data_IF_884379636266
#
_entry.id   IF_884379636266
#
_cell.length_a   1.000
_cell.length_b   1.000
_cell.length_c   1.000
_cell.angle_alpha   90.00
_cell.angle_beta   90.00
_cell.angle_gamma   90.00
#
_symmetry.space_group_name_H-M   'P 1'
#
loop_
_entity.id
_entity.type
_entity.pdbx_description
1 polymer ?
#
# COMPACT_ATOMS: atom_id res chain seq x y z
N UNK A 1 12.79 24.40 -8.51
CA UNK A 1 12.84 24.96 -9.84
C UNK A 1 13.11 24.17 -11.35
N UNK A 2 11.99 22.65 -11.49
CA UNK A 2 12.53 22.28 -12.61
C UNK A 2 13.02 23.15 -13.90
N UNK A 3 14.44 23.29 -14.45
CA UNK A 3 15.22 23.56 -15.63
C UNK A 3 14.26 22.24 -16.53
N UNK A 4 13.58 23.12 -17.42
CA UNK A 4 12.59 22.53 -18.82
C UNK A 4 14.15 22.56 -19.50
N UNK A 5 14.24 20.75 -19.80
CA UNK A 5 15.63 20.50 -20.70
C UNK A 5 15.19 20.84 -21.92
N UNK A 6 16.17 21.88 -22.19
CA UNK A 6 16.31 22.33 -23.41
C UNK A 6 16.37 21.46 -24.58
N UNK A 7 15.83 20.70 -25.39
CA UNK A 7 16.27 19.85 -26.27
C UNK A 7 17.23 19.94 -27.10
N UNK A 8 18.27 19.57 -27.34
CA UNK A 8 19.56 19.92 -28.01
C UNK A 8 19.19 19.48 -29.11
N UNK A 9 19.38 20.79 -30.52
CA UNK A 9 19.17 20.63 -31.40
C UNK A 9 20.44 20.57 -32.46
N UNK A 10 20.12 19.81 -33.43
CA UNK A 10 22.19 19.21 -34.09
C UNK A 10 21.07 20.21 -35.40
N UNK A 11 22.13 20.57 -36.33
CA UNK A 11 22.16 21.52 -37.26
C UNK A 11 23.52 21.53 -38.56
N UNK A 12 23.12 20.97 -39.87
CA UNK A 12 24.17 21.29 -40.60
C UNK A 12 24.63 22.57 -40.87
N UNK A 13 25.64 23.66 -40.54
CA UNK A 13 25.82 24.98 -40.90
C UNK A 13 27.18 24.84 -42.11
N UNK A 14 27.49 26.33 -42.72
CA UNK A 14 28.72 26.50 -43.08
C UNK A 14 29.32 27.63 -42.81
N UNK A 15 30.60 27.22 -42.73
CA UNK A 15 31.72 28.47 -42.73
C UNK A 15 32.66 28.60 -43.85
N UNK A 16 32.72 30.22 -44.39
CA UNK A 16 33.50 30.48 -45.97
C UNK A 16 35.04 30.20 -44.83
N UNK A 17 35.97 29.68 -46.30
CA UNK A 17 36.92 29.87 -46.11
C UNK A 17 37.97 31.20 -46.60
N UNK A 18 38.91 31.49 -45.66
CA UNK A 18 39.37 32.82 -45.47
C UNK A 18 40.40 33.04 -46.90
N UNK A 19 40.75 31.90 -47.45
CA UNK A 19 41.70 31.98 -48.65
C UNK A 19 41.07 31.05 -49.64
N UNK A 20 40.00 30.93 -50.12
CA UNK A 20 39.27 30.14 -51.44
C UNK A 20 38.17 30.46 -51.11
N UNK A 21 37.48 30.49 -52.29
CA UNK A 21 35.79 30.16 -52.37
C UNK A 21 35.12 29.29 -52.02
N UNK A 22 35.26 28.18 -50.98
CA UNK A 22 34.96 27.49 -50.70
C UNK A 22 34.44 27.38 -49.59
N UNK A 23 33.32 26.82 -48.89
CA UNK A 23 32.50 26.72 -47.37
C UNK A 23 32.63 25.43 -46.61
N UNK A 24 33.30 25.09 -45.34
CA UNK A 24 33.64 24.15 -44.80
C UNK A 24 32.09 23.82 -44.34
N UNK A 25 32.14 22.53 -44.27
CA UNK A 25 30.89 22.01 -43.60
C UNK A 25 31.07 21.48 -42.21
N UNK A 26 30.12 21.95 -41.59
CA UNK A 26 30.07 21.60 -40.21
C UNK A 26 28.71 21.20 -39.64
N UNK A 27 28.74 20.24 -38.55
CA UNK A 27 27.18 20.39 -37.47
C UNK A 27 27.49 21.01 -36.43
N UNK A 28 26.67 21.87 -35.89
CA UNK A 28 26.27 22.30 -34.59
C UNK A 28 25.28 22.19 -33.63
N UNK A 29 26.12 21.57 -32.84
CA UNK A 29 24.64 21.08 -31.27
C UNK A 29 24.44 22.49 -30.44
N UNK A 30 22.82 23.11 -30.40
CA UNK A 30 23.03 24.09 -29.05
C UNK A 30 21.71 23.66 -29.05
N UNK A 31 21.25 24.04 -27.45
CA UNK A 31 22.00 24.63 -26.26
C UNK A 31 22.47 22.66 -26.19
N UNK A 32 24.16 22.88 -25.86
CA UNK A 32 24.29 21.98 -24.82
C UNK A 32 25.34 22.34 -23.68
N UNK A 33 24.65 21.53 -22.35
CA UNK A 33 24.48 21.80 -21.19
C UNK A 33 26.48 21.31 -20.69
N UNK A 34 26.68 21.45 -20.31
CA UNK A 34 28.41 20.95 -19.20
C UNK A 34 28.06 21.08 -18.29
N UNK A 35 28.79 20.27 -16.92
CA UNK A 35 28.57 20.46 -15.80
C UNK A 35 29.38 21.50 -14.97
N UNK A 36 30.44 22.00 -15.91
CA UNK A 36 31.88 22.88 -15.45
C UNK A 36 30.94 24.15 -15.55
N UNK A 37 29.97 24.65 -16.86
CA UNK A 37 29.77 25.58 -17.46
C UNK A 37 28.27 26.13 -17.00
N UNK A 38 28.27 27.38 -16.56
CA UNK A 38 26.69 28.15 -15.73
C UNK A 38 25.63 27.66 -17.26
N UNK A 39 26.26 28.32 -18.79
CA UNK A 39 25.47 28.53 -19.57
C UNK A 39 25.67 27.47 -20.43
N UNK A 40 24.48 27.31 -21.42
CA UNK A 40 24.53 26.36 -22.84
C UNK A 40 25.66 26.77 -23.45
N UNK A 41 26.12 26.07 -24.12
CA UNK A 41 27.10 25.84 -25.47
C UNK A 41 26.95 25.40 -26.25
N UNK A 42 27.47 25.60 -27.38
CA UNK A 42 27.33 25.60 -28.95
C UNK A 42 28.45 24.60 -29.37
N UNK A 43 28.42 23.24 -29.47
CA UNK A 43 29.74 22.22 -29.77
C UNK A 43 29.49 22.12 -31.39
N UNK A 44 30.79 22.31 -31.71
CA UNK A 44 30.75 22.00 -33.42
C UNK A 44 31.78 21.33 -33.63
N UNK A 45 31.63 20.35 -34.70
CA UNK A 45 32.20 19.33 -35.04
C UNK A 45 32.75 19.42 -36.66
N UNK A 46 33.89 19.65 -36.92
CA UNK A 46 33.82 19.98 -38.77
C UNK A 46 34.15 18.27 -39.12
N UNK A 47 33.48 18.09 -40.54
CA UNK A 47 33.37 17.18 -41.37
C UNK A 47 34.26 16.84 -42.19
N UNK A 48 35.48 17.98 -41.99
CA UNK A 48 36.93 17.96 -43.55
C UNK A 48 36.33 17.64 -44.80
N UNK A 49 35.09 18.31 -45.29
CA UNK A 49 34.56 18.36 -46.49
C UNK A 49 34.23 19.65 -46.73
N UNK A 50 34.43 20.13 -47.75
CA UNK A 50 34.38 21.72 -48.55
C UNK A 50 33.32 21.75 -49.57
N UNK A 51 31.95 22.34 -49.97
CA UNK A 51 31.37 22.81 -50.96
C UNK A 51 32.17 24.10 -51.38
N UNK A 52 32.00 24.01 -53.16
CA UNK A 52 32.02 25.42 -53.62
C UNK A 52 30.80 26.15 -54.36
N UNK A 53 29.80 25.18 -54.60
CA UNK A 53 28.48 26.07 -55.20
C UNK A 53 27.42 25.96 -54.62
N UNK A 54 26.98 26.51 -52.85
CA UNK A 54 25.78 26.10 -52.30
C UNK A 54 24.93 27.18 -53.30
N UNK A 55 23.76 26.12 -53.16
CA UNK A 55 22.90 27.93 -53.68
C UNK A 55 22.08 28.57 -52.24
N UNK A 56 21.96 29.70 -52.54
CA UNK A 56 21.53 31.00 -51.51
C UNK A 56 20.25 31.45 -51.86
N UNK A 57 19.16 31.50 -50.10
CA UNK A 57 17.96 31.71 -50.44
C UNK A 57 18.12 33.02 -50.17
N UNK A 58 18.14 33.95 -51.51
CA UNK A 58 17.68 35.18 -51.67
C UNK A 58 16.40 35.79 -50.97
N UNK A 59 15.34 34.83 -50.64
CA UNK A 59 14.31 35.27 -50.18
C UNK A 59 14.09 35.56 -49.01
N UNK A 60 14.84 35.07 -47.74
CA UNK A 60 15.07 35.45 -46.29
C UNK A 60 16.26 36.68 -46.02
N UNK A 61 15.35 37.04 -45.19
CA UNK A 61 16.27 38.23 -44.71
C UNK A 61 17.62 38.31 -44.40
N UNK A 62 18.79 38.59 -45.49
CA UNK A 62 20.07 38.70 -45.19
C UNK A 62 20.61 39.41 -44.00
N UNK A 63 21.56 38.96 -43.66
CA UNK A 63 22.54 39.75 -42.83
C UNK A 63 23.60 40.93 -43.63
N UNK A 64 23.29 41.77 -43.16
CA UNK A 64 24.43 42.95 -43.75
C UNK A 64 25.36 43.30 -42.72
N UNK A 65 26.79 43.07 -42.66
CA UNK A 65 28.01 43.72 -41.72
C UNK A 65 28.10 44.57 -41.65
N UNK A 66 28.94 44.83 -41.25
CA UNK A 66 29.36 46.31 -40.61
C UNK A 66 29.71 46.86 -41.79
N UNK A 67 30.52 46.17 -42.90
CA UNK A 67 30.88 46.64 -44.07
C UNK A 67 30.46 46.54 -45.60
N UNK A 68 28.63 46.83 -45.16
CA UNK A 68 28.03 46.67 -46.16
C UNK A 68 27.80 45.10 -46.90
N UNK A 69 28.38 44.00 -46.69
CA UNK A 69 28.78 42.88 -47.27
C UNK A 69 26.70 42.20 -46.83
N UNK A 70 26.08 42.12 -47.97
CA UNK A 70 25.45 40.91 -47.64
C UNK A 70 25.54 39.85 -48.08
N UNK A 71 25.05 39.19 -46.43
CA UNK A 71 25.18 37.66 -46.27
C UNK A 71 23.79 36.76 -45.98
N UNK A 72 23.90 36.01 -47.49
CA UNK A 72 22.46 34.92 -47.18
C UNK A 72 22.44 33.28 -46.55
N UNK A 73 21.42 32.76 -46.31
CA UNK A 73 21.30 31.81 -45.52
C UNK A 73 21.44 30.52 -46.91
N UNK A 74 21.86 29.62 -46.93
CA UNK A 74 21.93 28.44 -47.86
C UNK A 74 20.57 27.89 -47.89
N UNK A 75 20.61 27.70 -49.12
CA UNK A 75 18.62 26.98 -49.68
C UNK A 75 18.81 25.64 -49.15
N UNK A 76 17.49 25.19 -48.72
CA UNK A 76 17.41 24.08 -48.35
C UNK A 76 16.13 23.35 -48.74
N UNK A 77 16.25 21.60 -48.99
CA UNK A 77 15.01 21.19 -49.52
C UNK A 77 14.13 20.82 -48.56
N UNK A 78 13.25 19.97 -48.56
CA UNK A 78 11.82 19.82 -47.98
C UNK A 78 12.66 19.00 -46.47
N UNK A 79 13.13 18.78 -46.73
CA UNK A 79 14.40 17.34 -45.53
C UNK A 79 15.12 18.25 -44.74
N UNK A 80 15.27 19.30 -45.33
CA UNK A 80 16.60 20.26 -44.82
C UNK A 80 17.53 20.42 -45.18
N UNK A 81 17.74 19.36 -46.09
CA UNK A 81 19.09 19.48 -46.74
C UNK A 81 19.97 20.29 -47.30
N UNK A 82 21.51 21.01 -47.49
CA UNK A 82 21.74 22.11 -48.04
C UNK A 82 21.63 22.01 -49.55
N UNK A 83 21.20 22.46 -50.75
CA UNK A 83 21.25 22.20 -51.96
C UNK A 83 22.48 23.00 -52.61
N UNK A 84 22.69 22.73 -53.22
CA UNK A 84 23.98 22.81 -54.37
C UNK A 84 24.29 22.92 -56.00
N UNK A 85 24.95 23.63 -56.66
CA UNK A 85 24.83 23.05 -57.84
C UNK A 85 25.29 22.11 -58.59
N UNK A 86 26.74 21.95 -57.93
CA UNK A 86 27.65 20.67 -58.55
C UNK A 86 26.87 19.15 -57.76
N UNK A 87 26.97 18.15 -58.06
CA UNK A 87 26.60 16.85 -57.46
C UNK A 87 27.41 16.71 -56.55
N UNK A 88 28.71 16.48 -56.47
CA UNK A 88 30.00 16.20 -55.73
C UNK A 88 29.56 17.03 -54.04
N UNK A 89 29.50 18.06 -54.39
CA UNK A 89 29.11 19.00 -53.32
C UNK A 89 27.49 18.89 -52.85
N UNK A 90 26.57 18.62 -53.35
CA UNK A 90 25.28 17.60 -52.62
C UNK A 90 25.20 16.34 -52.50
N UNK A 91 26.50 15.46 -52.44
CA UNK A 91 26.74 14.34 -51.90
C UNK A 91 27.35 14.87 -50.58
N UNK A 92 28.25 16.03 -50.96
CA UNK A 92 28.64 16.13 -49.60
C UNK A 92 28.22 16.99 -48.18
N UNK A 93 26.29 17.36 -48.91
CA UNK A 93 25.79 17.88 -47.69
C UNK A 93 24.85 16.91 -47.56
N UNK A 94 24.43 16.03 -48.39
CA UNK A 94 23.70 14.57 -48.04
C UNK A 94 24.61 13.95 -46.85
N UNK A 95 26.11 13.57 -47.42
CA UNK A 95 26.48 13.17 -45.84
C UNK A 95 26.57 13.99 -44.74
N UNK A 96 27.08 15.32 -44.59
CA UNK A 96 26.55 16.31 -43.70
C UNK A 96 25.33 15.91 -42.66
N UNK A 97 23.93 15.77 -43.55
CA UNK A 97 22.72 15.32 -43.15
C UNK A 97 23.10 14.34 -42.00
N UNK A 98 23.53 12.82 -42.53
CA UNK A 98 23.53 11.75 -41.90
C UNK A 98 24.58 11.64 -40.81
N UNK A 99 25.17 12.56 -41.16
CA UNK A 99 26.24 12.64 -39.61
C UNK A 99 25.20 13.51 -38.61
N UNK A 100 24.97 14.77 -38.89
CA UNK A 100 23.48 15.33 -38.38
C UNK A 100 22.69 14.52 -37.36
N UNK A 101 21.94 13.87 -38.32
CA UNK A 101 20.95 12.85 -37.94
C UNK A 101 21.61 11.93 -37.01
N UNK A 102 22.88 11.07 -37.13
CA UNK A 102 23.13 10.72 -36.26
C UNK A 102 23.51 11.10 -34.57
N UNK A 103 24.22 12.27 -34.89
CA UNK A 103 24.27 13.13 -33.70
C UNK A 103 22.89 13.56 -32.77
N UNK A 104 22.06 13.92 -33.47
CA UNK A 104 20.79 14.34 -32.78
C UNK A 104 20.21 13.11 -32.26
N UNK A 105 20.40 12.12 -32.33
CA UNK A 105 20.19 10.38 -31.77
C UNK A 105 20.88 10.23 -30.60
N UNK A 106 22.45 10.49 -30.97
CA UNK A 106 23.17 10.64 -29.68
C UNK A 106 22.55 11.22 -28.32
N UNK A 107 22.04 12.72 -28.84
CA UNK A 107 21.39 13.65 -27.68
C UNK A 107 20.48 13.46 -27.23
N UNK A 108 19.44 13.03 -28.24
CA UNK A 108 18.11 12.82 -27.63
C UNK A 108 18.49 10.73 -26.83
N UNK A 109 19.45 10.36 -27.52
CA UNK A 109 19.39 8.91 -26.42
C UNK A 109 19.48 9.37 -24.98
N UNK A 110 21.14 10.43 -25.11
CA UNK A 110 21.46 10.65 -23.87
C UNK A 110 20.69 10.87 -22.78
N UNK A 111 19.56 11.69 -23.05
CA UNK A 111 18.81 12.43 -22.13
C UNK A 111 18.01 10.95 -21.76
N UNK A 112 17.32 9.82 -22.31
CA UNK A 112 16.55 8.75 -22.11
C UNK A 112 17.69 7.62 -21.08
N UNK A 113 19.06 7.85 -21.46
CA UNK A 113 19.99 6.55 -20.52
C UNK A 113 19.81 7.73 -19.24
N UNK A 114 19.93 8.91 -18.96
CA UNK A 114 20.16 9.59 -18.08
C UNK A 114 18.81 9.64 -17.11
N UNK A 115 17.61 9.23 -17.29
CA UNK A 115 16.74 9.19 -16.71
C UNK A 115 16.22 7.41 -16.13
N UNK A 116 16.93 7.02 -17.30
CA UNK A 116 17.21 4.95 -16.81
C UNK A 116 17.86 5.11 -15.68
N UNK A 117 19.25 5.51 -15.76
CA UNK A 117 20.34 5.14 -14.92
C UNK A 117 19.71 6.03 -13.67
N UNK A 118 19.08 7.16 -13.30
CA UNK A 118 18.80 7.96 -12.08
C UNK A 118 17.59 7.09 -11.31
N UNK A 119 16.75 6.29 -11.85
CA UNK A 119 15.67 5.72 -11.69
C UNK A 119 16.79 4.22 -11.13
N UNK A 120 17.51 3.86 -12.17
CA UNK A 120 17.65 2.33 -11.80
C UNK A 120 18.47 2.62 -9.98
N UNK A 121 19.70 3.95 -10.09
CA UNK A 121 20.31 3.82 -8.92
C UNK A 121 19.37 4.11 -7.56
N UNK A 122 18.02 5.05 -7.89
CA UNK A 122 17.09 4.72 -7.23
C UNK A 122 16.64 3.64 -6.55
N UNK A 123 16.24 2.43 -7.44
CA UNK A 123 16.02 1.53 -7.08
C UNK A 123 16.84 0.47 -6.61
N UNK A 124 18.56 0.74 -6.61
CA UNK A 124 19.30 0.14 -5.95
C UNK A 124 19.57 0.78 -4.36
N UNK A 125 19.49 2.02 -4.43
CA UNK A 125 19.08 2.20 -3.16
C UNK A 125 18.35 2.31 -2.13
N UNK A 126 16.92 1.95 -3.08
CA UNK A 126 15.44 0.99 -2.28
C UNK A 126 15.80 -0.15 -1.74
N UNK A 127 16.60 -0.61 -2.56
CA UNK A 127 17.12 -2.39 -2.38
C UNK A 127 17.70 -2.73 -1.22
N UNK A 128 18.80 -1.75 -1.23
CA UNK A 128 18.95 -1.64 0.29
C UNK A 128 18.41 -1.40 1.61
N UNK A 129 17.46 -0.86 1.40
CA UNK A 129 16.71 -0.26 2.59
C UNK A 129 16.48 -1.66 3.44
N UNK A 130 16.27 -1.58 5.01
CA UNK A 130 15.41 -2.75 5.94
C UNK A 130 13.99 -2.80 5.71
N UNK A 131 14.07 -4.05 5.58
CA UNK A 131 12.50 -4.25 5.51
C UNK A 131 11.70 -4.50 6.54
N UNK A 132 12.55 -4.82 8.05
CA UNK A 132 11.89 -4.65 9.09
C UNK A 132 12.08 -3.35 9.86
N UNK A 133 12.83 -2.21 9.57
CA UNK A 133 12.90 -0.92 9.67
C UNK A 133 10.99 -0.68 9.25
N UNK A 134 11.45 -1.07 7.49
CA UNK A 134 10.08 -0.72 7.26
C UNK A 134 8.68 -1.00 7.34
N UNK A 135 8.97 -1.80 7.48
CA UNK A 135 7.23 -2.66 8.86
C UNK A 135 7.00 -2.16 9.80
N UNK A 136 8.08 -1.74 10.58
CA UNK A 136 7.49 -0.70 11.96
C UNK A 136 6.96 0.50 11.47
N UNK A 137 7.84 0.99 10.62
CA UNK A 137 7.03 2.64 9.94
C UNK A 137 5.45 2.38 9.31
N UNK A 138 5.35 1.67 8.25
CA UNK A 138 4.57 0.90 8.14
C UNK A 138 2.90 0.71 8.61
N UNK A 139 3.43 0.01 9.84
CA UNK A 139 2.53 -0.09 11.20
C UNK A 139 2.28 1.36 11.81
N UNK A 140 3.18 2.21 12.14
CA UNK A 140 3.14 2.92 12.21
C UNK A 140 2.09 4.30 11.98
N UNK A 141 2.32 4.45 10.55
CA UNK A 141 1.53 4.79 9.92
C UNK A 141 -0.28 4.60 9.21
N UNK A 142 -0.08 3.10 9.25
CA UNK A 142 -1.53 2.60 8.79
C UNK A 142 -2.45 2.34 10.02
N UNK A 143 -1.41 2.09 11.11
CA UNK A 143 -2.44 1.70 11.91
C UNK A 143 -2.31 2.52 13.43
N UNK A 144 -1.93 3.92 13.21
CA UNK A 144 -1.92 5.50 14.38
C UNK A 144 -3.36 5.11 14.96
N UNK A 145 -4.58 5.38 14.68
CA UNK A 145 -5.97 5.04 15.31
C UNK A 145 -6.82 3.99 15.00
N UNK A 146 -5.98 2.68 14.91
CA UNK A 146 -6.39 1.43 14.67
C UNK A 146 -6.78 0.62 16.47
N UNK A 147 -8.10 -0.47 16.34
CA UNK A 147 -7.69 -0.67 17.93
C UNK A 147 -6.39 -1.28 18.30
N UNK A 148 -6.31 -1.40 19.65
CA UNK A 148 -5.07 -2.59 20.47
C UNK A 148 -4.97 -3.60 19.52
N UNK A 149 -6.06 -4.70 19.51
CA UNK A 149 -5.54 -5.73 18.78
C UNK A 149 -5.27 -6.34 17.31
N UNK A 150 -5.60 -4.99 16.64
CA UNK A 150 -4.58 -4.44 15.14
C UNK A 150 -2.92 -4.22 15.70
N UNK A 151 -2.72 -3.25 16.77
CA UNK A 151 -1.10 -2.88 16.33
C UNK A 151 -0.95 -4.08 17.21
N UNK A 152 -1.45 -4.59 18.20
CA UNK A 152 -0.42 -6.21 19.15
C UNK A 152 -0.41 -6.58 17.93
N UNK A 153 -0.83 -7.19 17.01
CA UNK A 153 -0.53 -8.35 16.08
C UNK A 153 0.76 -7.80 15.31
N UNK A 154 0.24 -6.68 14.66
CA UNK A 154 1.27 -6.21 13.71
C UNK A 154 2.60 -6.28 14.20
N UNK A 155 2.84 -5.32 15.97
CA UNK A 155 3.53 -5.44 16.67
C UNK A 155 4.59 -7.25 17.13
N UNK A 156 3.88 -7.96 17.29
CA UNK A 156 3.98 -9.41 16.70
C UNK A 156 4.39 -10.20 15.95
N UNK A 157 4.02 -10.21 14.53
CA UNK A 157 5.11 -10.00 13.52
C UNK A 157 6.03 -8.99 13.40
N UNK A 158 6.08 -7.92 13.77
CA UNK A 158 7.65 -7.37 13.98
C UNK A 158 8.31 -8.48 14.93
N UNK A 159 7.95 -8.94 15.92
CA UNK A 159 8.87 -9.13 16.73
C UNK A 159 9.42 -10.67 16.19
N UNK A 160 8.54 -11.55 15.22
CA UNK A 160 8.64 -12.68 14.66
C UNK A 160 9.39 -12.36 13.44
N UNK A 161 9.56 -11.89 12.58
CA UNK A 161 10.46 -11.21 11.48
C UNK A 161 12.12 -11.13 12.03
N UNK A 162 11.36 -10.58 13.39
CA UNK A 162 13.50 -10.32 14.21
C UNK A 162 13.83 -12.18 14.30
N UNK A 163 13.38 -12.82 15.11
CA UNK A 163 13.35 -13.71 15.16
C UNK A 163 13.71 -14.73 14.49
N UNK A 164 12.98 -14.56 13.15
CA UNK A 164 12.97 -15.61 11.78
C UNK A 164 14.67 -15.12 10.98
N UNK A 165 14.86 -13.88 11.19
CA UNK A 165 15.93 -13.05 10.81
C UNK A 165 17.38 -13.28 11.42
N UNK A 166 17.29 -13.61 12.64
CA UNK A 166 17.92 -13.77 13.48
C UNK A 166 18.73 -12.87 13.62
N UNK A 167 17.88 -11.31 13.90
CA UNK A 167 18.45 -10.16 13.92
C UNK A 167 17.46 -9.01 13.37
N UNK A 168 17.98 -7.65 13.44
CA UNK A 168 17.02 -6.78 12.79
C UNK A 168 17.14 -6.20 11.53
N UNK A 169 17.65 -7.23 10.50
CA UNK A 169 17.96 -6.63 9.27
C UNK A 169 17.26 -7.76 8.10
N UNK A 170 16.24 -7.32 7.34
CA UNK A 170 16.47 -8.14 6.18
C UNK A 170 16.20 -7.06 5.03
N UNK A 171 16.94 -7.05 3.99
CA UNK A 171 17.16 -5.99 2.97
C UNK A 171 15.96 -6.64 1.83
N UNK A 172 15.62 -5.21 1.80
CA UNK A 172 14.25 -5.25 0.72
C UNK A 172 15.11 -6.46 -0.91
N UNK A 173 16.51 -6.27 -1.09
CA UNK A 173 17.00 -7.03 -2.36
C UNK A 173 17.08 -8.25 -1.18
N UNK A 174 16.99 -9.22 -0.92
CA UNK A 174 16.90 -10.01 -0.11
C UNK A 174 15.58 -10.68 0.07
N UNK A 175 14.12 -10.01 -0.61
CA UNK A 175 13.11 -10.28 -0.62
C UNK A 175 12.53 -11.14 -1.99
N UNK A 176 12.48 -12.88 -2.03
CA UNK A 176 12.38 -13.51 -2.99
C UNK A 176 11.48 -14.11 -2.56
N UNK A 177 10.76 -14.79 -3.28
CA UNK A 177 9.53 -15.92 -3.22
C UNK A 177 9.93 -17.23 -2.03
N UNK A 178 11.34 -17.84 -2.34
CA UNK A 178 12.36 -18.21 -1.22
C UNK A 178 12.12 -17.91 -0.31
N UNK A 179 12.24 -16.73 0.43
CA UNK A 179 12.16 -16.10 2.00
C UNK A 179 10.87 -15.96 2.28
N UNK A 180 9.79 -15.24 1.57
CA UNK A 180 8.28 -15.55 1.82
C UNK A 180 7.92 -16.61 2.54
N UNK A 181 8.01 -17.99 1.31
CA UNK A 181 7.81 -19.42 1.65
C UNK A 181 8.44 -19.98 3.12
N UNK A 182 9.36 -19.11 3.37
CA UNK A 182 10.35 -20.02 4.19
C UNK A 182 9.78 -19.38 5.57
N UNK A 183 9.48 -17.90 5.57
CA UNK A 183 8.36 -17.53 6.72
C UNK A 183 7.35 -17.46 6.76
N UNK A 184 6.85 -18.06 6.13
CA UNK A 184 5.51 -19.06 5.97
C UNK A 184 5.30 -20.32 6.51
N UNK A 185 6.23 -20.81 6.48
CA UNK A 185 6.66 -22.06 6.97
C UNK A 185 7.43 -21.77 8.54
N UNK A 186 8.15 -20.75 8.79
CA UNK A 186 8.34 -20.33 10.07
C UNK A 186 6.90 -20.29 11.00
N UNK A 187 6.18 -19.43 10.22
CA UNK A 187 5.06 -18.98 11.14
C UNK A 187 4.29 -20.13 11.46
N UNK A 188 4.24 -21.51 10.88
CA UNK A 188 3.11 -22.72 11.65
C UNK A 188 3.88 -23.16 12.67
N UNK A 189 5.38 -22.84 12.97
CA UNK A 189 5.86 -23.16 13.78
C UNK A 189 6.68 -21.90 15.10
N UNK A 190 6.08 -21.08 14.78
CA UNK A 190 6.52 -19.88 15.33
C UNK A 190 6.20 -19.90 16.66
N UNK A 191 7.29 -19.63 17.67
CA UNK A 191 6.89 -19.59 19.79
C UNK A 191 5.45 -18.59 20.04
N UNK A 192 4.85 -19.01 20.98
CA UNK A 192 3.87 -18.12 21.71
C UNK A 192 5.24 -16.93 22.40
N UNK A 193 4.03 -15.67 22.36
CA UNK A 193 4.74 -14.75 22.91
C UNK A 193 4.34 -14.78 24.45
N UNK A 194 4.95 -13.85 25.23
CA UNK A 194 4.77 -13.16 26.52
C UNK A 194 4.83 -14.53 27.32
N UNK A 195 6.09 -15.22 27.18
CA UNK A 195 6.75 -16.26 28.12
C UNK A 195 6.12 -17.71 28.01
N UNK A 196 4.68 -17.67 26.98
CA UNK A 196 4.23 -18.83 26.96
C UNK A 196 4.61 -20.27 26.27
N UNK A 197 4.66 -21.17 26.86
CA UNK A 197 5.73 -22.30 25.95
C UNK A 197 4.49 -23.20 25.02
N UNK A 198 5.32 -23.14 24.00
CA UNK A 198 4.03 -23.88 22.78
C UNK A 198 4.76 -22.85 21.49
N UNK A 199 3.75 -23.09 20.63
CA UNK A 199 3.77 -22.72 19.20
C UNK A 199 2.58 -21.78 18.86
N UNK A 200 2.10 -20.99 18.24
CA UNK A 200 1.06 -20.14 17.85
C UNK A 200 0.19 -21.55 17.09
N UNK A 201 -1.19 -21.07 17.21
CA UNK A 201 -2.51 -21.91 16.20
C UNK A 201 -2.15 -21.46 14.98
N UNK A 202 -2.71 -22.58 14.02
CA UNK A 202 -2.43 -22.06 12.42
C UNK A 202 -3.24 -20.63 12.49
N UNK A 203 -4.81 -20.68 12.73
CA UNK A 203 -5.55 -19.34 12.84
C UNK A 203 -4.49 -18.19 12.96
N UNK A 204 -3.93 -18.01 13.97
CA UNK A 204 -3.06 -17.27 14.29
C UNK A 204 -1.91 -17.03 12.77
N UNK A 205 -1.08 -17.93 12.85
CA UNK A 205 -0.10 -18.16 11.69
C UNK A 205 -0.97 -17.72 10.42
N UNK A 206 -2.09 -18.00 9.97
CA UNK A 206 -2.62 -17.32 9.04
C UNK A 206 -2.87 -15.60 9.09
N UNK A 207 -3.32 -15.58 10.24
CA UNK A 207 -3.68 -14.04 10.08
C UNK A 207 -2.03 -13.16 10.29
N UNK A 208 -0.74 -13.70 11.44
CA UNK A 208 -0.07 -13.14 10.82
C UNK A 208 0.77 -12.95 9.26
N UNK A 209 0.75 -14.24 8.90
CA UNK A 209 1.31 -14.21 7.31
C UNK A 209 0.46 -13.24 6.67
N UNK A 210 -1.09 -12.74 6.63
CA UNK A 210 -1.84 -11.97 6.13
C UNK A 210 -1.16 -10.72 6.43
N UNK A 211 -0.89 -9.79 7.55
CA UNK A 211 -0.27 -9.01 7.95
C UNK A 211 1.18 -8.31 7.04
N UNK A 212 2.05 -10.09 6.99
CA UNK A 212 3.11 -9.49 6.70
C UNK A 212 3.07 -9.63 5.04
N UNK A 213 1.97 -10.32 4.19
CA UNK A 213 1.68 -10.16 2.63
C UNK A 213 1.14 -8.54 2.94
N UNK A 214 0.22 -7.99 3.76
CA UNK A 214 -0.28 -6.56 3.71
C UNK A 214 0.93 -5.70 3.01
N UNK A 215 2.33 -5.77 4.72
CA UNK A 215 3.34 -5.21 4.20
C UNK A 215 4.01 -5.07 3.38
N UNK A 216 4.19 -5.94 2.34
CA UNK A 216 4.95 -6.62 0.90
C UNK A 216 4.20 -5.60 -0.02
N UNK A 217 2.67 -5.65 0.07
CA UNK A 217 1.95 -5.35 -0.76
C UNK A 217 2.02 -3.47 -0.92
N UNK A 218 2.05 -3.20 0.53
CA UNK A 218 2.35 -1.46 0.37
C UNK A 218 3.86 -1.21 -0.14
N UNK A 219 4.42 -2.35 0.70
CA UNK A 219 6.39 -2.20 -0.05
C UNK A 219 6.47 -1.93 -1.75
N UNK A 220 5.01 -2.94 -2.51
CA UNK A 220 5.36 -2.71 -3.44
C UNK A 220 4.60 -1.10 -4.29
N UNK A 221 3.44 -0.78 -3.52
CA UNK A 221 3.22 0.60 -3.62
C UNK A 221 3.80 1.55 -3.73
N UNK A 222 4.46 1.63 -2.51
CA UNK A 222 5.58 2.39 -2.46
C UNK A 222 6.99 2.42 -3.07
N UNK A 223 6.77 1.76 -4.30
CA UNK A 223 8.27 1.11 -4.99
C UNK A 223 9.44 1.05 -4.39
N UNK A 224 9.27 0.28 -2.67
CA UNK A 224 10.36 -0.49 -2.59
C UNK A 224 10.81 -1.84 -3.11
N UNK A 225 9.40 -2.80 -3.90
CA UNK A 225 9.61 -3.92 -4.53
C UNK A 225 8.74 -3.14 -5.91
N UNK A 226 9.64 -4.27 -7.02
CA UNK A 226 9.40 -4.01 -8.63
C UNK A 226 7.99 -4.89 -8.69
N UNK A 227 7.99 -5.85 -8.07
CA UNK A 227 6.75 -6.80 -8.38
C UNK A 227 5.85 -6.95 -7.31
N UNK A 228 4.38 -7.03 -6.96
CA UNK A 228 3.61 -7.46 -6.05
C UNK A 228 4.08 -9.04 -5.80
N UNK A 229 4.86 -9.13 -4.60
CA UNK A 229 5.62 -10.59 -4.72
C UNK A 229 4.48 -11.22 -3.52
N UNK A 230 4.59 -10.80 -2.90
CA UNK A 230 3.11 -11.16 -1.68
C UNK A 230 1.99 -12.21 -2.48
N UNK A 231 1.45 -11.61 -4.01
CA UNK A 231 0.50 -12.28 -4.47
C UNK A 231 0.23 -13.45 -4.86
N UNK A 232 1.66 -13.80 -5.34
CA UNK A 232 2.12 -14.84 -5.53
C UNK A 232 2.13 -15.89 -4.90
N UNK A 233 2.29 -15.49 -3.59
CA UNK A 233 1.83 -17.03 -2.51
C UNK A 233 0.91 -17.17 -2.02
N UNK A 234 0.57 -18.63 -1.98
CA UNK A 234 -0.57 -18.54 -1.42
C UNK A 234 -0.50 -18.26 0.39
N UNK A 235 -1.85 -17.95 0.81
CA UNK A 235 -1.87 -17.78 2.23
C UNK A 235 -2.01 -19.03 2.87
N UNK A 236 -1.61 -18.98 4.19
CA UNK A 236 -1.98 -20.08 5.26
C UNK A 236 -3.52 -19.99 5.70
N UNK A 237 -3.77 -21.28 4.83
CA UNK A 237 -4.93 -21.98 5.26
C UNK A 237 -5.71 -21.73 6.64
N UNK A 238 -6.62 -21.17 7.14
CA UNK A 238 -6.88 -21.62 8.65
C UNK A 238 -7.51 -22.85 8.47
N UNK A 239 -7.80 -23.51 10.09
CA UNK A 239 -8.43 -24.51 10.23
C UNK A 239 -9.54 -23.90 10.71
N UNK A 240 -11.25 -24.55 10.14
CA UNK A 240 -12.70 -24.37 10.51
C UNK A 240 -12.18 -24.65 12.47
N UNK A 241 -12.87 -23.92 13.50
CA UNK A 241 -13.19 -24.06 14.57
C UNK A 241 -14.43 -24.29 14.77
N UNK A 242 -14.68 -25.93 15.16
CA UNK A 242 -16.18 -26.11 15.81
C UNK A 242 -16.21 -25.14 16.57
N UNK A 243 -17.83 -24.31 16.25
CA UNK A 243 -18.19 -22.73 17.53
C UNK A 243 -19.59 -23.83 17.99
N UNK A 244 -18.95 -23.95 19.71
CA UNK A 244 -19.97 -24.56 20.53
C UNK A 244 -21.23 -23.54 20.54
N UNK A 245 -22.38 -23.99 21.27
CA UNK A 245 -23.74 -23.34 21.40
C UNK A 245 -24.60 -23.77 22.27
N UNK A 246 -25.36 -23.66 23.26
CA UNK A 246 -25.82 -23.50 24.05
C UNK A 246 -27.74 -23.97 23.85
N UNK A 247 -28.25 -25.58 24.32
CA UNK A 247 -29.36 -24.91 23.74
C UNK A 247 -30.41 -24.66 24.26
N UNK A 248 -31.86 -24.14 24.05
CA UNK A 248 -32.75 -24.13 25.55
C UNK A 248 -32.67 -24.18 26.72
N UNK A 249 -32.49 -25.71 26.39
CA UNK A 249 -32.82 -26.84 28.01
C UNK A 249 -31.61 -26.27 28.75
N UNK A 250 -29.83 -26.39 28.17
CA UNK A 250 -29.24 -25.82 28.55
C UNK A 250 -28.96 -24.26 28.82
N UNK A 251 -29.52 -23.16 28.32
CA UNK A 251 -29.68 -21.72 29.13
C UNK A 251 -30.72 -22.34 30.00
N UNK A 252 -31.97 -22.81 30.24
CA UNK A 252 -32.49 -22.85 31.42
C UNK A 252 -31.87 -23.34 32.59
N UNK A 253 -30.95 -24.55 32.33
CA UNK A 253 -30.31 -25.21 33.42
C UNK A 253 -29.11 -23.89 34.08
N UNK A 254 -28.20 -23.23 32.80
CA UNK A 254 -27.80 -22.24 33.56
C UNK A 254 -28.32 -21.11 34.00
N UNK A 255 -30.04 -20.54 33.56
CA UNK A 255 -30.05 -19.39 34.08
C UNK A 255 -31.18 -19.82 36.02
N UNK A 256 -30.83 -21.31 35.68
CA UNK A 256 -31.16 -21.78 37.41
C UNK A 256 -30.08 -22.22 38.19
N UNK A 257 -29.33 -22.01 37.67
CA UNK A 257 -27.59 -22.23 38.64
C UNK A 257 -27.10 -21.04 38.34
N UNK A 258 -26.59 -21.31 40.66
CA UNK A 258 -25.84 -20.11 40.71
C UNK A 258 -24.98 -19.77 40.24
N UNK A 259 -24.78 -18.17 40.05
CA UNK A 259 -23.81 -17.68 39.71
C UNK A 259 -23.29 -16.18 40.09
N UNK A 260 -22.20 -15.62 40.14
CA UNK A 260 -22.26 -14.04 40.00
C UNK A 260 -23.74 -13.57 39.12
N UNK A 261 -24.35 -12.35 40.20
CA UNK A 261 -25.67 -12.02 39.09
C UNK A 261 -25.52 -11.07 37.98
N UNK A 262 -24.48 -10.30 37.80
CA UNK A 262 -23.86 -9.60 37.17
C UNK A 262 -23.58 -10.37 35.59
N UNK A 263 -22.82 -11.25 35.64
CA UNK A 263 -22.25 -12.30 34.97
C UNK A 263 -23.37 -13.07 34.19
N UNK A 264 -24.49 -13.52 34.79
CA UNK A 264 -25.88 -13.95 34.80
C UNK A 264 -26.66 -13.69 33.55
N UNK A 265 -26.85 -12.08 34.23
CA UNK A 265 -27.95 -11.14 33.67
C UNK A 265 -26.97 -11.29 32.06
N UNK A 266 -25.80 -10.15 32.31
CA UNK A 266 -25.11 -10.14 30.85
C UNK A 266 -25.30 -11.35 29.90
N UNK A 267 -24.70 -12.71 30.10
CA UNK A 267 -24.63 -13.74 29.53
C UNK A 267 -25.80 -14.47 28.75
N UNK A 268 -27.15 -13.86 29.73
CA UNK A 268 -28.15 -14.77 28.87
C UNK A 268 -28.95 -13.27 28.11
N UNK A 269 -28.68 -11.80 28.83
CA UNK A 269 -29.07 -10.95 27.61
C UNK A 269 -28.11 -11.31 26.12
N UNK A 270 -26.81 -11.56 26.65
CA UNK A 270 -26.28 -12.22 25.31
C UNK A 270 -26.66 -13.07 24.51
N UNK A 271 -27.28 -13.87 25.11
CA UNK A 271 -28.13 -15.27 24.57
C UNK A 271 -29.21 -14.70 24.06
N UNK A 272 -30.05 -13.96 24.29
CA UNK A 272 -31.26 -13.54 23.73
C UNK A 272 -31.60 -12.45 23.05
N UNK A 273 -30.02 -11.36 22.76
CA UNK A 273 -30.34 -10.32 22.18
C UNK A 273 -29.13 -11.04 20.87
N UNK A 274 -28.53 -11.71 21.03
CA UNK A 274 -26.97 -12.07 20.03
C UNK A 274 -26.15 -10.91 20.10
N UNK A 275 -26.03 -9.83 21.42
CA UNK A 275 -25.17 -8.40 21.27
C UNK A 275 -23.91 -9.08 21.52
N UNK A 276 -22.57 -8.16 21.44
CA UNK A 276 -21.33 -9.02 21.55
C UNK A 276 -20.71 -8.42 23.21
N UNK A 277 -20.17 -9.07 23.88
CA UNK A 277 -19.99 -8.30 25.01
C UNK A 277 -19.51 -7.01 25.03
N UNK A 278 -18.50 -6.65 24.12
CA UNK A 278 -18.04 -5.03 24.16
C UNK A 278 -19.48 -3.91 24.15
N UNK A 279 -20.48 -4.53 23.21
CA UNK A 279 -21.57 -4.00 23.25
C UNK A 279 -22.55 -3.53 24.16
N UNK A 280 -22.90 -4.88 25.12
CA UNK A 280 -23.29 -5.17 26.15
C UNK A 280 -22.22 -4.70 27.50
N UNK A 281 -21.25 -4.35 27.77
CA UNK A 281 -20.31 -4.08 28.83
C UNK A 281 -20.65 -2.44 28.50
N UNK A 282 -20.66 -1.75 27.44
CA UNK A 282 -20.67 -0.32 27.30
C UNK A 282 -22.69 0.38 27.37
N UNK A 283 -23.75 -0.91 27.10
CA UNK A 283 -24.80 -0.34 26.58
C UNK A 283 -25.28 0.46 27.60
N UNK A 284 -25.72 1.88 27.50
CA UNK A 284 -26.69 2.73 28.50
C UNK A 284 -28.11 2.39 28.35
N UNK A 285 -28.41 3.13 29.65
CA UNK A 285 -29.82 3.03 30.10
C UNK A 285 -30.80 3.82 28.33
N UNK A 286 -29.96 4.99 27.93
CA UNK A 286 -30.49 5.74 27.35
C UNK A 286 -31.28 5.37 25.52
N UNK A 287 -30.21 4.34 25.53
CA UNK A 287 -30.42 3.21 24.30
C UNK A 287 -31.20 2.08 24.01
N UNK A 288 -32.15 2.24 25.38
CA UNK A 288 -33.18 1.29 25.59
C UNK A 288 -34.22 2.01 25.78
N UNK A 289 -35.06 1.53 24.48
CA UNK A 289 -36.22 2.64 24.28
C UNK A 289 -37.34 1.90 24.31
N UNK A 290 -38.61 2.39 25.07
CA UNK A 290 -40.04 1.69 25.75
C UNK A 290 -40.78 2.29 24.72
N UNK A 291 -41.54 1.98 24.06
CA UNK A 291 -42.59 2.27 23.10
C UNK A 291 -43.87 1.19 22.80
N UNK A 292 -45.12 1.92 23.12
CA UNK A 292 -46.14 0.76 23.12
C UNK A 292 -46.26 -0.22 23.46
N UNK A 293 -45.39 -0.73 24.80
CA UNK A 293 -45.30 -1.89 25.39
C UNK A 293 -44.19 -2.98 24.65
N UNK A 294 -43.47 -2.65 23.80
CA UNK A 294 -42.39 -3.11 23.43
C UNK A 294 -41.01 -2.30 23.62
N UNK A 295 -39.91 -3.21 23.50
CA UNK A 295 -38.70 -2.70 23.92
C UNK A 295 -37.75 -2.98 22.95
N UNK A 296 -37.13 -2.05 22.77
CA UNK A 296 -35.81 -1.92 21.21
C UNK A 296 -34.67 -1.10 21.53
N UNK A 297 -33.54 -1.66 21.35
CA UNK A 297 -31.87 -1.22 21.22
C UNK A 297 -32.04 -0.26 20.50
N UNK A 298 -31.34 1.02 20.42
CA UNK A 298 -31.23 1.83 19.99
C UNK A 298 -29.83 2.56 19.91
N UNK A 299 -28.66 1.80 19.64
CA UNK A 299 -27.14 1.62 20.16
C UNK A 299 -26.19 1.53 18.66
N UNK A 300 -24.81 2.52 19.31
CA UNK A 300 -23.95 2.15 17.93
C UNK A 300 -22.94 1.08 18.42
N UNK A 301 -23.19 -0.04 17.59
CA UNK A 301 -21.92 -1.08 17.57
C UNK A 301 -20.53 -0.70 17.77
N UNK A 302 -19.93 -0.98 18.84
CA UNK A 302 -18.72 -0.63 18.99
C UNK A 302 -17.37 -1.25 17.93
N UNK A 303 -17.49 -2.00 17.47
CA UNK A 303 -16.39 -3.24 16.41
C UNK A 303 -16.89 -2.23 14.90
N UNK A 304 -17.84 -2.38 14.61
CA UNK A 304 -18.07 -2.35 13.56
C UNK A 304 -18.86 -0.30 13.08
N UNK A 305 -18.87 0.29 14.02
CA UNK A 305 -19.41 1.53 13.67
C UNK A 305 -20.89 1.59 13.37
N UNK A 306 -21.65 0.65 13.17
CA UNK A 306 -23.07 0.78 12.43
C UNK A 306 -24.19 1.69 13.99
N UNK A 307 -25.21 2.03 13.56
CA UNK A 307 -26.21 2.27 14.48
C UNK A 307 -26.92 0.99 14.49
N UNK A 308 -27.81 0.98 15.05
CA UNK A 308 -28.54 -0.57 14.98
C UNK A 308 -29.92 -0.44 15.89
N UNK A 309 -31.16 -0.51 15.63
CA UNK A 309 -32.00 -0.56 15.99
C UNK A 309 -32.66 -1.90 16.28
N UNK A 310 -32.74 -2.25 17.07
CA UNK A 310 -33.22 -3.71 17.54
C UNK A 310 -34.31 -3.71 18.16
N UNK A 311 -35.41 -4.57 18.10
CA UNK A 311 -36.53 -4.88 18.92
C UNK A 311 -35.84 -6.31 20.02
N UNK A 312 -36.07 -6.21 21.22
CA UNK A 312 -35.96 -7.46 22.52
C UNK A 312 -37.32 -7.55 22.68
N UNK A 313 -36.83 -9.00 23.41
CA UNK A 313 -38.19 -9.58 24.58
C UNK A 313 -38.07 -9.03 25.69
N UNK A 314 -38.80 -9.11 26.21
CA UNK A 314 -39.76 -8.75 27.67
C UNK A 314 -38.58 -9.54 28.43
N UNK A 315 -38.31 -10.53 28.24
CA UNK A 315 -37.70 -11.52 29.01
C UNK A 315 -36.23 -11.04 29.11
N UNK A 316 -35.86 -10.54 27.86
CA UNK A 316 -34.20 -9.67 27.78
C UNK A 316 -34.17 -8.21 28.31
N UNK A 317 -34.99 -7.89 28.26
CA UNK A 317 -35.20 -6.36 28.81
C UNK A 317 -35.54 -6.61 30.73
N UNK A 318 -35.99 -7.65 31.19
CA UNK A 318 -36.01 -7.91 32.50
C UNK A 318 -34.40 -8.36 33.03
N UNK A 319 -33.49 -8.82 32.14
CA UNK A 319 -32.58 -9.21 32.42
C UNK A 319 -31.60 -7.73 32.77
N UNK A 320 -32.13 -6.83 32.00
CA UNK A 320 -31.21 -5.41 32.40
C UNK A 320 -31.41 -4.84 33.53
N UNK A 321 -32.42 -5.37 34.53
CA UNK A 321 -32.42 -4.51 36.48
C UNK A 321 -33.63 -4.04 36.31
N UNK A 322 -33.41 -2.84 37.17
CA UNK A 322 -34.13 -1.56 37.65
C UNK A 322 -33.37 -0.72 36.65
N UNK A 323 -34.36 0.45 35.78
CA UNK A 323 -33.84 1.72 34.75
C UNK A 323 -33.47 2.35 36.17
N UNK A 324 -31.95 2.80 35.22
CA UNK A 324 -31.29 3.91 35.78
C UNK A 324 -31.92 5.09 35.19
N UNK A 325 -30.43 6.12 35.35
CA UNK A 325 -30.21 7.40 34.67
C UNK A 325 -30.23 7.34 33.49
N UNK A 326 -30.52 8.08 32.57
CA UNK A 326 -29.88 7.52 31.04
C UNK A 326 -28.72 7.01 30.59
N UNK A 327 -27.19 8.08 31.03
CA UNK A 327 -26.05 7.78 30.81
C UNK A 327 -25.55 6.87 32.10
N UNK A 328 -26.31 6.36 32.50
CA UNK A 328 -25.52 4.86 33.43
C UNK A 328 -25.46 3.45 32.28
N UNK A 329 -24.76 3.10 32.39
CA UNK A 329 -24.44 1.78 32.30
C UNK A 329 -25.50 0.37 32.70
N UNK A 330 -26.19 -0.27 31.63
CA UNK A 330 -26.98 -1.12 32.31
C UNK A 330 -26.48 -2.39 33.11
N UNK A 331 -24.94 -3.07 32.44
CA UNK A 331 -24.24 -3.97 33.20
C UNK A 331 -22.99 -3.41 33.71
N UNK A 332 -23.21 -2.13 34.44
CA UNK A 332 -22.04 -1.71 34.76
C UNK A 332 -21.32 -2.69 35.76
N UNK A 333 -20.12 -2.73 35.66
CA UNK A 333 -19.05 -3.63 36.53
C UNK A 333 -19.04 -4.89 35.82
N UNK A 334 -19.48 -5.07 34.47
CA UNK A 334 -19.11 -6.70 33.74
C UNK A 334 -17.48 -6.31 33.22
N UNK A 335 -16.99 -7.60 34.03
CA UNK A 335 -15.48 -7.72 33.86
C UNK A 335 -14.86 -7.65 32.44
N UNK A 336 -13.73 -7.24 32.02
CA UNK A 336 -13.40 -7.78 30.88
C UNK A 336 -13.20 -8.97 29.78
N UNK A 337 -13.20 -8.97 28.34
CA UNK A 337 -13.56 -10.12 28.14
C UNK A 337 -12.30 -11.23 28.46
N UNK A 338 -10.89 -10.61 29.11
CA UNK A 338 -9.79 -11.60 29.42
C UNK A 338 -10.21 -12.10 30.84
N UNK A 339 -11.14 -11.55 31.21
CA UNK A 339 -11.52 -12.21 32.90
C UNK A 339 -12.59 -13.15 32.99
N UNK A 340 -13.54 -12.90 32.07
CA UNK A 340 -14.93 -13.30 32.05
C UNK A 340 -15.04 -14.31 31.87
N UNK A 341 -14.19 -15.30 31.01
CA UNK A 341 -14.46 -16.65 31.05
C UNK A 341 -14.07 -17.65 31.95
N UNK A 342 -13.13 -17.52 32.96
CA UNK A 342 -13.43 -18.29 33.99
C UNK A 342 -13.79 -18.03 34.89
N UNK A 343 -14.85 -17.23 35.64
CA UNK A 343 -15.73 -17.88 35.78
C UNK A 343 -17.19 -18.03 35.09
N UNK A 344 -17.36 -17.84 33.66
CA UNK A 344 -18.22 -18.78 32.64
C UNK A 344 -18.15 -20.24 32.86
N UNK A 345 -16.17 -20.35 32.36
CA UNK A 345 -16.17 -21.86 32.52
C UNK A 345 -16.99 -22.37 34.31
N UNK A 346 -16.79 -21.80 35.25
CA UNK A 346 -17.16 -22.56 36.43
C UNK A 346 -18.30 -23.01 36.36
N UNK A 347 -19.35 -21.50 36.35
CA UNK A 347 -20.42 -21.48 36.26
C UNK A 347 -21.13 -22.88 35.38
N UNK A 348 -20.95 -22.75 34.15
CA UNK A 348 -21.47 -23.82 33.42
C UNK A 348 -21.10 -25.37 33.36
N UNK A 349 -19.76 -25.76 34.50
CA UNK A 349 -19.70 -26.96 34.68
C UNK A 349 -20.50 -27.13 35.97
N UNK A 350 -20.49 -25.88 36.72
CA UNK A 350 -21.96 -26.03 37.65
C UNK A 350 -23.56 -26.84 37.47
N UNK A 351 -23.75 -26.03 36.12
CA UNK A 351 -24.85 -26.57 35.42
C UNK A 351 -24.57 -27.98 34.93
N UNK A 352 -23.47 -28.59 35.07
CA UNK A 352 -23.77 -30.07 34.27
C UNK A 352 -23.21 -29.98 33.06
N UNK A 353 -23.03 -28.52 32.18
CA UNK A 353 -22.76 -28.57 31.13
C UNK A 353 -21.32 -28.81 30.61
N UNK A 354 -20.70 -30.20 29.71
CA UNK A 354 -19.83 -30.29 29.27
C UNK A 354 -19.08 -30.08 28.39
N UNK A 355 -20.01 -29.00 27.62
CA UNK A 355 -18.94 -28.12 26.47
C UNK A 355 -17.90 -26.83 26.60
N UNK A 356 -17.68 -26.72 25.98
CA UNK A 356 -16.54 -25.74 25.88
C UNK A 356 -17.33 -24.35 25.63
N UNK A 357 -17.67 -23.46 26.65
CA UNK A 357 -18.76 -22.33 26.49
C UNK A 357 -17.77 -21.16 27.30
N UNK A 358 -17.35 -20.05 26.01
CA UNK A 358 -17.05 -18.66 26.23
C UNK A 358 -18.24 -17.82 26.18
N UNK A 359 -17.93 -16.81 26.75
CA UNK A 359 -18.99 -15.58 26.83
C UNK A 359 -19.42 -15.33 25.56
N UNK A 360 -18.88 -16.05 24.28
CA UNK A 360 -18.82 -15.20 23.22
C UNK A 360 -19.78 -16.70 22.38
N UNK A 361 -20.41 -17.62 23.12
CA UNK A 361 -21.13 -18.64 23.15
C UNK A 361 -22.02 -18.45 22.98
N UNK A 362 -22.59 -17.29 23.73
CA UNK A 362 -23.87 -16.77 24.30
C UNK A 362 -24.77 -16.41 23.00
N UNK A 363 -23.52 -15.26 22.16
CA UNK A 363 -23.99 -15.28 20.97
C UNK A 363 -24.34 -15.99 20.16
N UNK A 364 -23.54 -16.59 19.64
CA UNK A 364 -23.39 -17.43 18.57
C UNK A 364 -25.27 -18.93 19.24
N UNK A 365 -24.79 -18.92 20.37
CA UNK A 365 -26.63 -19.68 20.79
C UNK A 365 -27.61 -18.53 20.27
N UNK A 366 -27.56 -17.77 20.37
CA UNK A 366 -28.76 -16.88 20.15
C UNK A 366 -28.59 -16.86 18.00
N UNK A 367 -28.08 -17.02 17.26
CA UNK A 367 -28.22 -17.20 16.04
C UNK A 367 -28.16 -18.35 15.84
N UNK A 368 -28.18 -19.50 16.24
CA UNK A 368 -28.74 -20.96 15.95
C UNK A 368 -29.62 -21.24 16.40
N UNK A 369 -30.34 -20.50 17.49
CA UNK A 369 -31.70 -20.52 18.15
C UNK A 369 -33.09 -19.94 16.51
N UNK A 370 -32.08 -18.60 16.37
CA UNK A 370 -32.97 -18.49 15.91
C UNK A 370 -33.18 -18.86 14.19
N UNK A 371 -32.24 -19.27 14.00
CA UNK A 371 -31.63 -20.26 12.64
C UNK A 371 -33.16 -21.35 12.57
N UNK A 372 -32.78 -22.65 14.32
CA UNK A 372 -33.33 -23.16 14.41
C UNK A 372 -35.18 -23.10 14.68
N UNK A 373 -35.45 -22.22 15.07
CA UNK A 373 -37.09 -21.55 15.33
C UNK A 373 -37.44 -20.28 13.71
N UNK A 374 -36.79 -20.41 12.40
CA UNK A 374 -37.50 -20.47 11.38
C UNK A 374 -37.17 -18.95 10.84
N UNK A 375 -36.32 -18.37 11.57
CA UNK A 375 -36.20 -16.96 11.13
C UNK A 375 -34.87 -17.02 10.25
N UNK A 376 -35.11 -16.21 8.36
CA UNK A 376 -33.95 -16.48 7.48
C UNK A 376 -32.68 -15.02 8.52
N UNK A 377 -31.54 -15.49 7.93
CA UNK A 377 -30.87 -14.54 8.59
C UNK A 377 -29.98 -13.74 7.22
#
# INVERSE_FOLDING_TARGET
MKKALANTRVSVKLRKSEYREEWYLYVEAYPVFQADKPTPQRVREYLNRTITTPIWDKSRNARTDKDGKTTYKPKRDLNGIILCKSQLDQESCIYADKVRSLRQKEYDNASLYSETDAEQAEQLERSRCNFIEYFDHVQRLRHAHSSDSIIINWKRVHELLKIFAKGDTILFSQIDLKLIESFRMFLLNAPQGGGKKGVISQNTASTYFSIFKAALKQAFIDGYLTVDIGAKVKGIQGQESRREYLTIDELNRLAQTPCDPLLKRAALFSALTGLRHCDIQKLKWSEIEVFNGSYRLNFTQQKTKGVEYMPISEQAFQLCGERKDGEQLVFAGLPDPSWINRPIKKWVAEAGITKHITYHCFRHSYATLQLSGGTDI
#
